data_IF_220640799566
#
_entry.id   IF_220640799566
#
_cell.length_a   1.000
_cell.length_b   1.000
_cell.length_c   1.000
_cell.angle_alpha   90.00
_cell.angle_beta   90.00
_cell.angle_gamma   90.00
#
_symmetry.space_group_name_H-M   'P 1'
#
loop_
_entity.id
_entity.type
_entity.pdbx_description
1 polymer ?
#
# COMPACT_ATOMS: atom_id res chain seq x y z
N UNK A 1 -53.92 56.35 -1.50
CA UNK A 1 -53.23 55.27 -2.39
C UNK A 1 -51.99 55.19 -1.48
N UNK A 2 -52.29 54.16 -0.43
CA UNK A 2 -51.26 53.27 0.29
C UNK A 2 -50.46 52.33 0.32
N UNK A 3 -49.03 52.10 -0.66
CA UNK A 3 -48.60 50.97 -0.91
C UNK A 3 -48.10 50.34 0.47
N UNK A 4 -48.36 49.17 1.21
CA UNK A 4 -48.00 48.21 2.10
C UNK A 4 -47.17 47.59 1.90
N UNK A 5 -45.81 47.88 1.94
CA UNK A 5 -44.75 47.27 1.77
C UNK A 5 -45.08 45.91 2.92
N UNK A 6 -45.23 44.47 2.62
CA UNK A 6 -44.67 43.54 3.34
C UNK A 6 -43.17 43.40 3.60
N UNK A 7 -41.98 43.69 4.18
CA UNK A 7 -41.47 42.93 4.42
C UNK A 7 -41.19 41.99 5.05
N UNK A 8 -41.08 40.02 4.29
CA UNK A 8 -40.91 38.89 4.86
C UNK A 8 -39.55 38.55 5.41
N UNK A 9 -39.51 38.67 6.77
CA UNK A 9 -38.29 38.39 7.23
C UNK A 9 -38.21 36.73 6.78
N UNK A 10 -37.44 36.30 6.04
CA UNK A 10 -36.62 34.76 6.16
C UNK A 10 -35.73 34.60 7.23
N UNK A 11 -36.13 34.24 7.90
CA UNK A 11 -35.26 33.78 9.22
C UNK A 11 -34.42 32.33 8.31
N UNK A 12 -33.42 32.83 8.10
CA UNK A 12 -32.20 31.45 8.06
C UNK A 12 -31.87 30.87 8.75
N UNK A 13 -32.80 29.39 9.00
CA UNK A 13 -32.15 28.35 9.82
C UNK A 13 -30.87 28.09 9.33
N UNK A 14 -29.61 28.25 9.75
CA UNK A 14 -28.37 27.89 9.33
C UNK A 14 -28.58 26.91 10.88
N UNK A 15 -28.46 25.35 10.07
CA UNK A 15 -28.41 24.14 10.12
C UNK A 15 -26.95 24.02 10.55
N UNK A 16 -25.85 24.64 11.64
CA UNK A 16 -24.50 24.27 11.70
C UNK A 16 -24.52 22.25 11.85
N UNK A 17 -24.32 22.20 11.10
CA UNK A 17 -23.67 20.67 10.43
C UNK A 17 -22.78 20.54 11.51
N UNK A 18 -23.08 19.77 12.31
CA UNK A 18 -21.42 19.17 13.39
C UNK A 18 -20.99 18.33 12.57
N UNK A 19 -19.45 19.25 13.21
CA UNK A 19 -18.62 18.33 12.47
C UNK A 19 -18.05 17.18 12.52
N UNK A 20 -18.17 16.24 11.14
CA UNK A 20 -17.85 15.00 10.88
C UNK A 20 -16.76 14.62 11.18
N UNK A 21 -16.28 14.56 12.60
CA UNK A 21 -15.19 14.23 13.41
C UNK A 21 -15.08 12.41 12.47
N UNK A 22 -14.39 12.34 11.74
CA UNK A 22 -14.21 11.18 11.14
C UNK A 22 -12.71 10.58 12.22
N UNK A 23 -13.76 9.61 12.92
CA UNK A 23 -12.88 8.94 13.83
C UNK A 23 -11.85 8.29 13.07
N UNK A 24 -10.53 8.51 13.33
CA UNK A 24 -9.24 7.82 12.42
C UNK A 24 -9.56 6.10 13.53
N UNK A 25 -9.68 5.08 12.46
CA UNK A 25 -9.08 3.80 13.32
C UNK A 25 -8.14 4.13 14.44
N UNK A 26 -8.00 4.18 15.45
CA UNK A 26 -6.83 3.88 16.96
C UNK A 26 -6.47 2.36 16.46
N UNK A 27 -5.03 2.66 15.46
CA UNK A 27 -3.78 1.95 15.10
C UNK A 27 -3.34 1.15 16.94
N UNK A 28 -2.95 0.14 17.28
CA UNK A 28 -2.03 -0.40 18.25
C UNK A 28 -0.52 0.56 18.08
N UNK A 29 -0.32 1.00 19.26
CA UNK A 29 0.88 2.14 19.36
C UNK A 29 2.39 0.84 19.27
N UNK A 30 2.18 -0.34 19.34
CA UNK A 30 2.81 -1.97 19.14
C UNK A 30 1.95 -2.80 18.11
N UNK A 31 2.91 -3.24 17.37
CA UNK A 31 2.21 -4.83 17.27
C UNK A 31 3.29 -5.57 17.40
N UNK A 32 3.56 -6.78 17.48
CA UNK A 32 4.57 -7.62 17.44
C UNK A 32 4.00 -8.79 17.12
N UNK A 33 4.35 -10.02 16.87
CA UNK A 33 3.64 -11.38 16.23
C UNK A 33 5.24 -12.16 15.70
N UNK A 34 4.80 -13.43 15.94
CA UNK A 34 6.01 -14.55 14.98
C UNK A 34 5.50 -14.91 13.89
N UNK A 35 6.46 -14.81 12.51
CA UNK A 35 5.93 -14.91 11.41
C UNK A 35 5.18 -16.08 11.04
N UNK A 36 5.13 -17.09 11.83
CA UNK A 36 5.14 -18.74 11.62
C UNK A 36 3.26 -19.03 12.66
N UNK A 37 3.43 -17.91 13.43
CA UNK A 37 1.65 -17.54 14.10
C UNK A 37 0.95 -17.06 13.12
N UNK A 38 1.00 -16.11 12.44
CA UNK A 38 0.11 -15.75 11.60
C UNK A 38 -0.61 -16.36 11.02
N UNK A 39 -2.11 -15.90 11.19
CA UNK A 39 -2.91 -16.63 10.04
C UNK A 39 -3.28 -16.32 8.78
N UNK A 40 -2.67 -17.16 8.31
CA UNK A 40 -2.83 -17.15 6.56
C UNK A 40 -4.05 -17.15 6.10
N UNK A 41 -4.84 -16.19 5.35
CA UNK A 41 -6.28 -16.20 4.45
C UNK A 41 -5.89 -16.04 3.21
N UNK A 42 -6.81 -16.94 2.48
CA UNK A 42 -6.99 -17.09 1.07
C UNK A 42 -6.62 -15.40 0.62
N UNK A 43 -5.54 -15.04 -0.87
CA UNK A 43 -5.50 -13.95 -1.21
C UNK A 43 -5.46 -14.20 -2.82
N UNK A 44 -6.29 -15.42 -3.24
CA UNK A 44 -6.41 -15.32 -4.80
C UNK A 44 -5.88 -14.37 -5.75
N UNK A 45 -4.91 -15.04 -6.66
CA UNK A 45 -4.27 -14.06 -7.99
C UNK A 45 -5.42 -14.55 -8.60
N UNK A 46 -5.68 -12.72 -9.08
CA UNK A 46 -6.32 -12.64 -11.01
C UNK A 46 -6.56 -13.67 -11.81
N UNK A 47 -7.60 -14.41 -11.70
CA UNK A 47 -7.10 -15.35 -13.08
C UNK A 47 -6.63 -15.47 -14.12
N UNK A 48 -6.66 -14.09 -14.92
CA UNK A 48 -6.52 -13.38 -16.18
C UNK A 48 -5.28 -13.13 -15.53
N UNK A 49 -4.25 -13.00 -14.69
CA UNK A 49 -3.10 -12.73 -14.42
C UNK A 49 -1.95 -13.86 -14.52
N UNK A 50 -2.66 -15.34 -13.90
CA UNK A 50 -1.91 -16.62 -14.59
C UNK A 50 -1.69 -16.75 -15.61
N UNK A 51 -0.09 -17.22 -15.59
CA UNK A 51 0.58 -17.16 -17.31
C UNK A 51 0.21 -19.08 -16.96
N UNK A 52 1.11 -19.75 -16.06
CA UNK A 52 0.84 -20.99 -15.83
C UNK A 52 0.68 -21.67 -14.80
N UNK A 53 0.38 -23.12 -14.34
CA UNK A 53 0.26 -23.93 -12.81
C UNK A 53 -0.94 -23.37 -12.33
N UNK A 54 -1.12 -23.44 -11.44
CA UNK A 54 -2.27 -23.17 -10.30
C UNK A 54 -1.75 -22.57 -9.06
N UNK A 55 -1.30 -21.62 -8.87
CA UNK A 55 -0.44 -20.58 -8.17
C UNK A 55 -1.85 -20.40 -6.58
N UNK A 56 -1.58 -21.30 -5.72
CA UNK A 56 -2.31 -20.31 -4.58
C UNK A 56 -1.66 -19.97 -3.55
N UNK A 57 -2.18 -18.63 -3.26
CA UNK A 57 -1.58 -17.41 -2.49
C UNK A 57 -2.47 -17.38 -1.37
N UNK A 58 -1.84 -16.89 -0.76
CA UNK A 58 -2.19 -16.64 0.73
C UNK A 58 -1.66 -15.56 1.25
N UNK A 59 -2.42 -14.77 2.09
CA UNK A 59 -1.69 -13.44 3.19
C UNK A 59 -2.53 -13.32 4.74
N UNK A 60 -1.54 -12.67 5.37
CA UNK A 60 -1.90 -12.45 6.35
C UNK A 60 -1.48 -10.61 6.98
N UNK A 61 -2.18 -9.99 7.54
CA UNK A 61 -1.88 -8.38 7.56
C UNK A 61 -1.11 -8.44 8.86
N UNK A 62 -0.17 -8.05 9.16
CA UNK A 62 0.46 -7.89 10.64
C UNK A 62 0.25 -6.56 11.42
N UNK A 63 0.29 -5.45 10.51
CA UNK A 63 0.21 -4.00 10.98
C UNK A 63 -0.70 -3.15 9.81
N UNK A 64 -0.97 -2.07 10.11
CA UNK A 64 -1.27 -1.20 9.15
C UNK A 64 -1.33 0.58 9.57
N UNK A 65 -0.72 1.30 8.96
CA UNK A 65 -0.57 2.86 9.30
C UNK A 65 -2.01 3.07 9.67
N UNK A 66 -2.00 4.44 10.30
CA UNK A 66 -3.04 4.64 11.06
C UNK A 66 -3.77 5.84 10.27
N UNK A 67 -3.26 5.93 8.60
CA UNK A 67 -3.94 6.73 7.80
C UNK A 67 -4.19 5.87 6.63
N UNK A 68 -3.96 4.54 6.77
CA UNK A 68 -3.58 3.59 6.08
C UNK A 68 -3.19 3.67 4.93
N UNK A 69 -2.56 4.47 4.61
CA UNK A 69 -1.24 4.65 3.94
C UNK A 69 0.01 3.98 3.76
N UNK A 70 -0.05 2.76 4.76
CA UNK A 70 1.21 1.86 5.28
C UNK A 70 0.43 0.77 5.99
N UNK A 71 1.02 -0.60 5.19
CA UNK A 71 0.47 -1.97 5.62
C UNK A 71 2.30 -3.08 5.35
N UNK A 72 2.25 -3.52 6.50
CA UNK A 72 2.87 -4.84 6.30
C UNK A 72 2.17 -5.93 6.36
N UNK A 73 2.50 -6.76 5.44
CA UNK A 73 1.89 -8.12 5.77
C UNK A 73 2.90 -9.45 5.37
N UNK A 74 2.88 -10.37 5.40
CA UNK A 74 3.20 -11.76 4.88
C UNK A 74 2.40 -12.27 3.99
N UNK A 75 3.14 -12.72 3.16
CA UNK A 75 2.46 -13.33 2.08
C UNK A 75 3.32 -14.72 1.75
N UNK A 76 2.20 -15.99 1.39
CA UNK A 76 2.98 -16.72 0.35
C UNK A 76 2.09 -17.58 -1.05
N UNK A 77 3.15 -18.30 -1.68
CA UNK A 77 2.27 -18.64 -2.97
C UNK A 77 2.63 -19.90 -3.10
N UNK A 78 2.20 -20.95 -3.86
CA UNK A 78 2.56 -22.61 -3.98
C UNK A 78 3.37 -22.17 -5.44
N UNK A 79 3.82 -23.34 -6.42
CA UNK A 79 4.16 -23.13 -7.52
C UNK A 79 3.51 -22.61 -8.53
N UNK A 80 3.50 -21.33 -10.02
CA UNK A 80 2.88 -21.15 -10.98
C UNK A 80 3.70 -19.90 -11.50
N UNK A 81 2.97 -19.34 -12.17
CA UNK A 81 4.31 -18.16 -12.78
C UNK A 81 2.34 -17.13 -13.25
N UNK A 82 2.47 -15.91 -12.94
CA UNK A 82 1.29 -15.13 -13.25
C UNK A 82 2.20 -13.97 -13.20
N UNK A 83 1.82 -12.97 -13.91
CA UNK A 83 1.82 -11.34 -13.50
C UNK A 83 1.09 -11.06 -11.94
N UNK A 84 1.79 -9.77 -12.05
CA UNK A 84 1.75 -9.02 -10.46
C UNK A 84 1.89 -7.66 -11.01
N UNK A 85 0.12 -6.73 -10.44
CA UNK A 85 0.48 -5.46 -10.64
C UNK A 85 0.34 -4.91 -9.44
N UNK A 86 1.88 -3.83 -9.25
CA UNK A 86 1.58 -3.61 -8.21
C UNK A 86 1.01 -1.93 -7.98
N UNK A 87 0.15 -2.27 -6.95
CA UNK A 87 -0.85 -1.07 -6.87
C UNK A 87 -0.35 0.16 -5.93
N UNK A 88 0.83 -0.56 -5.06
CA UNK A 88 1.20 0.70 -4.25
C UNK A 88 2.70 0.73 -4.04
N UNK A 89 3.69 1.61 -3.95
CA UNK A 89 4.99 0.93 -3.63
C UNK A 89 5.09 -0.53 -2.78
N UNK A 90 5.61 -1.53 -2.82
CA UNK A 90 6.20 -2.50 -2.58
C UNK A 90 7.73 -2.90 -2.09
N UNK A 91 8.09 -2.86 -0.99
CA UNK A 91 9.42 -4.03 0.09
C UNK A 91 8.91 -4.97 0.15
N UNK A 92 9.56 -6.11 -0.46
CA UNK A 92 9.61 -7.15 0.19
C UNK A 92 10.95 -7.64 0.42
N UNK A 93 11.06 -8.58 1.31
CA UNK A 93 11.91 -9.59 2.16
C UNK A 93 11.45 -10.84 2.30
N UNK A 94 12.22 -11.84 1.15
CA UNK A 94 11.74 -12.98 0.85
C UNK A 94 12.44 -13.93 2.19
N UNK A 95 11.85 -14.95 3.10
CA UNK A 95 11.42 -15.55 4.18
C UNK A 95 12.04 -16.85 4.00
N UNK A 96 11.31 -17.35 2.89
CA UNK A 96 11.08 -18.61 2.13
C UNK A 96 11.31 -18.53 1.21
N UNK A 97 11.80 -20.26 0.38
CA UNK A 97 12.12 -20.47 -1.25
C UNK A 97 12.45 -19.27 -1.74
N UNK A 98 12.03 -19.25 -2.97
CA UNK A 98 12.82 -18.76 -4.54
C UNK A 98 11.72 -17.99 -5.17
N UNK A 99 11.69 -17.15 -6.05
CA UNK A 99 11.46 -16.54 -7.36
C UNK A 99 12.15 -15.66 -7.86
N UNK A 100 11.84 -16.49 -9.21
CA UNK A 100 12.44 -15.63 -10.81
C UNK A 100 11.38 -14.45 -11.28
N UNK A 101 11.79 -13.09 -11.19
CA UNK A 101 10.82 -12.07 -11.66
C UNK A 101 11.44 -11.39 -12.66
N UNK A 102 10.58 -11.25 -13.71
CA UNK A 102 10.74 -10.48 -14.93
C UNK A 102 10.11 -9.03 -14.87
N UNK A 103 10.27 -8.39 -14.73
CA UNK A 103 10.07 -6.47 -14.84
C UNK A 103 9.32 -6.76 -16.32
N UNK A 104 8.96 -5.30 -16.66
CA UNK A 104 8.35 -4.83 -17.57
C UNK A 104 9.59 -4.81 -18.65
N UNK A 105 10.31 -3.75 -18.26
CA UNK A 105 11.57 -3.76 -18.67
C UNK A 105 12.72 -4.59 -19.28
N UNK A 106 12.61 -5.84 -18.91
CA UNK A 106 13.08 -7.10 -19.22
C UNK A 106 14.21 -7.27 -18.46
N UNK A 107 14.56 -6.72 -16.97
CA UNK A 107 15.44 -7.13 -16.18
C UNK A 107 14.61 -8.74 -15.47
N UNK A 108 15.63 -8.92 -15.51
CA UNK A 108 15.48 -10.46 -14.70
C UNK A 108 16.56 -10.59 -13.17
N UNK A 109 15.77 -11.21 -12.44
CA UNK A 109 16.37 -11.25 -11.26
C UNK A 109 15.60 -12.51 -10.40
N UNK A 110 16.74 -13.86 -9.83
CA UNK A 110 16.15 -14.47 -9.02
C UNK A 110 16.37 -14.27 -7.74
N UNK A 111 15.23 -13.90 -7.00
CA UNK A 111 15.46 -13.66 -5.21
C UNK A 111 15.15 -14.56 -4.41
N UNK A 112 15.91 -15.03 -3.16
CA UNK A 112 16.12 -16.05 -2.19
C UNK A 112 16.27 -15.35 -1.14
N UNK A 113 15.93 -16.45 0.00
CA UNK A 113 15.45 -16.46 1.68
C UNK A 113 16.55 -15.07 2.17
N UNK A 114 16.14 -13.84 2.34
CA UNK A 114 17.23 -13.14 3.13
C UNK A 114 17.33 -11.89 1.60
N UNK A 115 16.94 -12.04 0.75
CA UNK A 115 16.85 -10.98 -0.50
C UNK A 115 15.78 -9.92 -0.42
N UNK A 116 15.73 -8.75 -0.26
CA UNK A 116 14.95 -7.73 -0.49
C UNK A 116 15.07 -7.27 -2.10
N UNK A 117 14.07 -6.70 -1.85
CA UNK A 117 13.30 -6.45 -3.45
C UNK A 117 12.48 -5.17 -3.54
N UNK A 118 12.43 -4.07 -4.06
CA UNK A 118 11.37 -2.69 -3.99
C UNK A 118 10.77 -2.57 -5.55
N UNK A 119 9.29 -2.77 -5.66
CA UNK A 119 8.72 -2.70 -6.82
C UNK A 119 7.90 -1.32 -6.44
N UNK A 120 8.07 -0.37 -7.92
CA UNK A 120 7.06 0.71 -7.75
C UNK A 120 5.83 1.05 -7.71
N UNK A 121 4.77 1.65 -7.22
CA UNK A 121 3.35 1.42 -7.55
C UNK A 121 3.38 1.98 -9.15
N UNK A 122 2.66 0.90 -9.65
CA UNK A 122 1.41 1.34 -10.96
C UNK A 122 2.50 0.82 -12.09
N UNK A 123 3.32 -0.38 -11.81
CA UNK A 123 4.06 -1.17 -12.61
C UNK A 123 3.77 -3.09 -12.64
N UNK A 124 4.16 -3.68 -13.52
CA UNK A 124 4.26 -4.86 -13.36
C UNK A 124 5.41 -5.95 -13.71
N UNK A 125 5.38 -7.03 -12.91
CA UNK A 125 6.09 -7.36 -13.22
C UNK A 125 5.27 -9.35 -13.25
N UNK A 126 6.38 -10.05 -14.01
CA UNK A 126 6.24 -11.51 -14.39
C UNK A 126 7.04 -12.33 -12.99
N UNK A 127 6.34 -13.19 -12.21
CA UNK A 127 6.65 -14.11 -10.74
C UNK A 127 6.37 -15.60 -11.60
N UNK A 128 7.82 -16.19 -11.65
CA UNK A 128 7.24 -17.43 -11.57
C UNK A 128 8.20 -18.36 -10.65
N UNK A 129 7.53 -19.10 -9.69
CA UNK A 129 7.92 -19.55 -8.44
C UNK A 129 7.78 -21.42 -8.54
N UNK A 130 8.97 -21.74 -8.86
CA UNK A 130 8.94 -23.05 -9.16
C UNK A 130 8.22 -24.46 -8.33
N UNK A 131 8.63 -23.79 -6.87
CA UNK A 131 8.02 -24.72 -5.54
C UNK A 131 7.27 -24.13 -4.73
N UNK A 132 8.01 -23.28 -3.53
CA UNK A 132 7.03 -22.18 -2.77
C UNK A 132 7.97 -21.08 -2.75
N UNK A 133 7.07 -19.88 -2.22
CA UNK A 133 7.77 -18.94 -1.88
C UNK A 133 6.72 -18.22 -0.71
N UNK A 134 7.86 -17.51 0.42
CA UNK A 134 6.90 -17.21 1.14
C UNK A 134 7.68 -15.50 1.62
N UNK A 135 6.99 -14.62 1.93
CA UNK A 135 7.86 -12.59 2.16
C UNK A 135 6.88 -12.26 3.28
N UNK A 136 7.89 -11.16 3.55
CA UNK A 136 7.02 -10.22 3.78
C UNK A 136 7.13 -9.09 3.06
N UNK A 137 5.86 -8.55 3.13
CA UNK A 137 5.85 -7.46 2.56
C UNK A 137 5.37 -6.03 3.09
N UNK A 138 6.29 -4.72 2.70
CA UNK A 138 5.96 -3.32 3.62
C UNK A 138 4.92 -2.73 2.17
N UNK A 139 3.89 -2.20 2.22
CA UNK A 139 3.12 -1.73 1.17
C UNK A 139 3.09 -0.15 1.93
N UNK A 140 3.18 0.37 0.75
CA UNK A 140 2.96 2.17 1.12
C UNK A 140 2.38 2.65 -0.47
N UNK A 141 1.41 3.08 0.05
CA UNK A 141 0.33 4.30 -0.68
C UNK A 141 1.16 5.22 -1.18
N UNK A 142 1.41 5.60 -2.64
CA UNK A 142 2.00 7.00 -3.09
C UNK A 142 0.84 7.69 -2.92
N UNK A 143 1.45 9.11 -2.69
CA UNK A 143 0.74 9.98 -2.29
C UNK A 143 0.19 10.60 -3.86
N UNK A 144 -0.85 11.09 -3.90
CA UNK A 144 -1.24 11.87 -5.08
C UNK A 144 -0.30 13.11 -5.68
N UNK A 145 -0.27 13.04 -6.86
CA UNK A 145 0.95 13.85 -7.71
C UNK A 145 1.29 15.41 -6.61
N UNK A 146 -0.05 16.15 -6.77
CA UNK A 146 0.21 17.73 -6.06
C UNK A 146 0.59 17.36 -4.77
N UNK A 147 0.37 16.54 -3.94
CA UNK A 147 1.07 16.47 -2.51
C UNK A 147 2.27 15.92 -2.76
N UNK A 148 2.74 15.00 -3.50
CA UNK A 148 4.22 14.99 -3.49
C UNK A 148 5.21 15.67 -4.47
N UNK A 149 4.62 16.54 -5.24
CA UNK A 149 5.35 17.76 -5.76
C UNK A 149 5.52 19.11 -4.38
N UNK A 150 4.85 19.12 -3.45
CA UNK A 150 4.51 20.16 -2.49
C UNK A 150 5.48 19.43 -1.32
N UNK A 151 5.50 18.28 -0.98
CA UNK A 151 6.56 17.28 0.14
C UNK A 151 8.24 17.85 -0.64
N UNK A 152 8.30 17.35 -2.24
CA UNK A 152 9.38 17.85 -2.58
C UNK A 152 10.04 18.88 -2.43
N UNK A 153 8.98 20.07 -2.93
CA UNK A 153 9.18 21.59 -2.65
C UNK A 153 9.95 21.46 -1.39
N UNK A 154 9.06 21.25 -0.42
CA UNK A 154 9.52 21.42 1.17
C UNK A 154 10.67 21.27 1.37
N UNK A 155 11.21 19.94 1.09
CA UNK A 155 12.20 19.42 1.23
C UNK A 155 13.21 19.91 0.68
N UNK A 156 13.47 20.27 -0.38
CA UNK A 156 14.60 21.31 -1.21
C UNK A 156 14.11 22.75 -0.21
N UNK A 157 13.54 22.94 0.13
CA UNK A 157 13.98 24.38 0.55
C UNK A 157 14.21 23.94 2.11
N UNK A 158 14.21 22.62 2.84
CA UNK A 158 14.78 21.98 4.00
C UNK A 158 16.15 22.24 3.99
N UNK A 159 16.46 21.34 3.19
CA UNK A 159 18.12 21.02 2.95
C UNK A 159 18.79 21.99 2.48
N UNK A 160 18.19 23.04 2.05
CA UNK A 160 19.00 24.61 1.93
C UNK A 160 19.31 25.20 3.09
N UNK A 161 18.77 24.21 4.62
CA UNK A 161 18.65 25.03 5.52
C UNK A 161 19.96 24.00 6.54
N UNK A 162 19.74 22.97 6.18
CA UNK A 162 20.40 21.37 7.22
C UNK A 162 21.22 20.84 6.80
N UNK A 163 22.40 20.55 6.55
CA UNK A 163 23.36 19.18 6.58
C UNK A 163 23.13 18.58 7.72
N UNK A 164 22.53 17.33 7.33
CA UNK A 164 22.03 16.31 8.43
C UNK A 164 21.17 15.89 9.28
N UNK A 165 20.31 14.52 8.34
CA UNK A 165 19.83 13.45 8.88
C UNK A 165 20.35 12.25 8.51
N UNK A 166 21.63 12.21 8.79
CA UNK A 166 21.84 10.50 8.34
C UNK A 166 21.08 9.63 9.78
N UNK A 167 19.71 9.40 9.21
CA UNK A 167 19.74 7.54 10.04
C UNK A 167 20.84 6.98 9.90
#
# INVERSE_FOLDING_TARGET
MVLKLMLASMAAFATRAAPVVLAMPQSKSFVAGASNEMEMKPSPIEPSWVLSGNPIARIAEHSRGQDDAAMTALWDCTAGEFRWYFGWDETVMILEGEVHITTEDGVERTLSAGDVAYFAGGTWATWRIDRYLRKVAFLRKPFPKPLTMAYRLRNLVRQGGAQGLAA
#
